data_IF_128347706332
#
_entry.id   IF_128347706332
#
_cell.length_a   1.000
_cell.length_b   1.000
_cell.length_c   1.000
_cell.angle_alpha   90.00
_cell.angle_beta   90.00
_cell.angle_gamma   90.00
#
_symmetry.space_group_name_H-M   'P 1'
#
loop_
_entity.id
_entity.type
_entity.pdbx_description
1 polymer ?
#
# COMPACT_ATOMS: atom_id res chain seq x y z
N UNK A 1 -22.11 16.27 16.19
CA UNK A 1 -21.65 15.09 16.20
C UNK A 1 -20.35 15.11 15.15
N UNK A 2 -18.73 15.18 15.20
CA UNK A 2 -17.99 15.40 13.62
C UNK A 2 -17.54 14.21 13.27
N UNK A 3 -17.56 12.65 13.51
CA UNK A 3 -17.05 12.26 13.40
C UNK A 3 -16.04 11.50 12.31
N UNK A 4 -16.43 11.49 11.08
CA UNK A 4 -15.86 11.20 10.26
C UNK A 4 -14.62 12.19 9.80
N UNK A 5 -14.92 13.68 10.47
CA UNK A 5 -13.51 14.46 10.26
C UNK A 5 -12.61 14.08 11.90
N UNK A 6 -12.94 13.30 12.85
CA UNK A 6 -12.15 12.99 13.59
C UNK A 6 -11.41 11.46 12.87
N UNK A 7 -11.97 11.01 12.27
CA UNK A 7 -11.35 9.67 12.09
C UNK A 7 -9.92 10.04 11.18
N UNK A 8 -10.38 11.38 9.77
CA UNK A 8 -9.70 11.44 9.36
C UNK A 8 -8.32 12.22 9.43
N UNK A 9 -8.60 12.63 10.69
CA UNK A 9 -6.87 13.22 12.05
C UNK A 9 -6.09 11.97 11.83
N UNK A 10 -6.43 10.91 11.54
CA UNK A 10 -5.83 10.04 11.77
C UNK A 10 -5.22 9.68 10.19
N UNK A 11 -3.65 9.39 10.26
CA UNK A 11 -3.31 9.00 8.95
C UNK A 11 -4.10 7.44 8.62
N UNK A 12 -4.55 7.11 7.50
CA UNK A 12 -4.86 5.32 6.90
C UNK A 12 -6.33 5.36 7.72
N UNK A 13 -6.94 6.09 8.67
CA UNK A 13 -8.09 6.33 9.88
C UNK A 13 -9.22 6.00 9.32
N UNK A 14 -9.46 5.99 8.10
CA UNK A 14 -10.56 5.67 7.23
C UNK A 14 -10.55 4.11 7.66
N UNK A 15 -9.68 3.57 7.18
CA UNK A 15 -8.88 1.78 7.48
C UNK A 15 -9.13 1.45 8.85
N UNK A 16 -7.86 1.51 9.69
CA UNK A 16 -7.59 1.75 10.64
C UNK A 16 -8.61 1.31 11.44
N UNK A 17 -9.51 2.49 11.48
CA UNK A 17 -10.42 2.61 12.82
C UNK A 17 -11.88 1.80 12.89
N UNK A 18 -11.92 1.62 11.76
CA UNK A 18 -13.16 0.35 11.47
C UNK A 18 -12.47 -0.75 11.62
N UNK A 19 -10.87 -1.49 11.29
CA UNK A 19 -10.63 -2.54 11.23
C UNK A 19 -10.31 -2.73 12.98
N UNK A 20 -9.88 -1.67 13.83
CA UNK A 20 -9.76 -1.82 15.28
C UNK A 20 -11.29 -2.15 15.82
N UNK A 21 -12.44 -1.83 15.39
CA UNK A 21 -13.80 -2.03 15.81
C UNK A 21 -13.73 -3.57 15.76
N UNK A 22 -13.57 -4.07 14.28
CA UNK A 22 -14.05 -5.35 13.82
C UNK A 22 -13.03 -6.24 14.81
N UNK A 23 -11.92 -5.93 15.32
CA UNK A 23 -10.65 -6.81 15.57
C UNK A 23 -11.47 -6.35 17.92
N UNK A 24 -12.15 -5.88 17.88
CA UNK A 24 -12.82 -5.38 19.09
C UNK A 24 -13.99 -6.18 19.32
N UNK A 25 -14.54 -6.28 17.82
CA UNK A 25 -15.85 -7.27 17.50
C UNK A 25 -15.39 -8.95 17.84
N UNK A 26 -14.27 -9.20 17.32
CA UNK A 26 -13.78 -10.57 17.43
C UNK A 26 -13.80 -10.84 18.33
N UNK A 27 -12.69 -9.89 19.56
CA UNK A 27 -12.21 -10.66 20.34
C UNK A 27 -12.95 -10.49 21.85
N UNK A 28 -14.52 -9.94 21.78
CA UNK A 28 -15.14 -9.54 22.81
C UNK A 28 -16.28 -10.07 22.57
N UNK A 29 -17.21 -10.64 21.60
CA UNK A 29 -18.09 -11.05 20.80
C UNK A 29 -17.47 -11.63 19.24
N UNK A 30 -16.84 -12.53 19.12
CA UNK A 30 -16.35 -13.60 18.15
C UNK A 30 -17.47 -14.34 17.79
N UNK A 31 -19.07 -14.66 17.98
CA UNK A 31 -19.93 -15.26 17.45
C UNK A 31 -21.01 -14.16 17.27
N UNK A 32 -20.56 -12.84 17.13
CA UNK A 32 -21.48 -12.27 17.20
C UNK A 32 -22.20 -12.16 15.78
N UNK A 33 -21.00 -12.42 14.96
CA UNK A 33 -21.56 -12.64 12.82
C UNK A 33 -22.46 -13.62 13.15
N UNK A 34 -22.45 -15.06 14.13
CA UNK A 34 -22.98 -16.76 13.61
C UNK A 34 -24.61 -16.05 14.02
N UNK A 35 -24.27 -15.75 15.80
CA UNK A 35 -25.73 -15.29 16.03
C UNK A 35 -26.60 -14.49 15.95
N UNK A 36 -26.26 -13.48 15.13
CA UNK A 36 -27.34 -12.36 14.77
C UNK A 36 -27.75 -12.98 12.91
N UNK A 37 -26.74 -13.76 12.07
CA UNK A 37 -26.76 -14.90 10.88
C UNK A 37 -27.44 -13.29 9.77
N UNK A 38 -27.94 -13.41 9.19
CA UNK A 38 -28.17 -12.28 7.59
C UNK A 38 -27.55 -11.69 7.34
N UNK A 39 -28.35 -10.27 7.09
CA UNK A 39 -27.05 -8.93 6.81
C UNK A 39 -25.96 -8.91 7.76
N UNK A 40 -25.87 -8.90 9.02
CA UNK A 40 -25.38 -8.74 10.15
C UNK A 40 -23.89 -9.68 10.12
N UNK A 41 -23.98 -10.73 10.21
CA UNK A 41 -22.92 -11.67 9.59
C UNK A 41 -22.80 -11.87 8.19
N UNK A 42 -22.99 -11.49 7.08
CA UNK A 42 -22.77 -10.98 5.59
C UNK A 42 -21.45 -9.73 5.78
N UNK A 43 -22.25 -8.72 7.05
CA UNK A 43 -20.97 -7.42 6.93
C UNK A 43 -19.94 -7.91 7.90
N UNK A 44 -20.06 -8.66 8.37
CA UNK A 44 -19.00 -9.26 9.14
C UNK A 44 -17.68 -10.20 8.88
N UNK A 45 -18.24 -10.80 8.23
CA UNK A 45 -17.57 -12.22 7.24
C UNK A 45 -16.97 -11.82 5.88
N UNK A 46 -17.90 -10.72 5.24
CA UNK A 46 -18.05 -10.49 3.89
C UNK A 46 -16.59 -9.67 3.05
N UNK A 47 -15.61 -10.12 3.86
CA UNK A 47 -14.15 -9.20 3.18
C UNK A 47 -14.32 -9.73 1.88
N UNK A 48 -13.90 -11.00 1.13
CA UNK A 48 -13.67 -11.03 -0.05
C UNK A 48 -15.03 -10.18 -1.13
N UNK A 49 -15.85 -10.51 -0.70
CA UNK A 49 -16.76 -9.87 -1.60
C UNK A 49 -16.50 -8.54 -1.70
N UNK A 50 -16.70 -7.59 -0.40
CA UNK A 50 -17.04 -6.26 -0.06
C UNK A 50 -15.57 -5.90 -0.93
N UNK A 51 -14.12 -6.45 -0.84
CA UNK A 51 -12.88 -6.05 -1.42
C UNK A 51 -13.06 -6.43 -3.24
N UNK A 52 -13.98 -7.32 -3.85
CA UNK A 52 -14.35 -7.48 -5.31
C UNK A 52 -14.75 -6.33 -5.43
N UNK A 53 -16.04 -5.64 -5.34
CA UNK A 53 -16.77 -4.31 -5.18
C UNK A 53 -15.96 -3.69 -5.30
N UNK A 54 -15.18 -3.16 -4.02
CA UNK A 54 -13.80 -2.08 -4.00
C UNK A 54 -12.73 -2.20 -5.28
N UNK A 55 -12.26 -3.40 -5.77
CA UNK A 55 -11.74 -3.55 -6.48
C UNK A 55 -11.85 -3.09 -8.07
N UNK A 56 -13.18 -3.63 -8.30
CA UNK A 56 -14.21 -3.13 -9.41
C UNK A 56 -14.06 -1.57 -9.39
N UNK A 57 -14.36 -0.90 -8.62
CA UNK A 57 -14.77 0.58 -8.35
C UNK A 57 -13.56 1.37 -8.47
N UNK A 58 -12.07 0.37 -8.26
CA UNK A 58 -10.95 1.01 -8.40
C UNK A 58 -10.44 0.64 -9.76
N UNK A 59 -10.74 0.03 -10.07
CA UNK A 59 -10.56 0.00 -11.79
C UNK A 59 -11.09 0.95 -12.55
N UNK A 60 -12.43 0.60 -12.21
CA UNK A 60 -13.04 1.98 -12.91
C UNK A 60 -12.70 3.54 -12.69
N UNK A 61 -11.76 3.53 -11.50
CA UNK A 61 -11.62 4.95 -11.43
C UNK A 61 -10.34 5.32 -12.41
N UNK A 62 -9.51 4.51 -12.99
CA UNK A 62 -8.32 5.11 -13.86
C UNK A 62 -8.35 4.73 -15.11
N UNK A 63 -7.78 6.23 -15.26
CA UNK A 63 -7.98 6.97 -16.94
C UNK A 63 -6.72 6.34 -17.56
N UNK A 64 -7.02 5.71 -18.95
CA UNK A 64 -5.89 5.47 -20.04
C UNK A 64 -5.33 6.89 -20.32
N UNK A 65 -5.76 7.86 -20.14
CA UNK A 65 -5.13 9.05 -20.52
C UNK A 65 -3.32 9.53 -19.51
N UNK A 66 -2.27 8.80 -19.82
CA UNK A 66 -1.01 9.23 -18.90
C UNK A 66 0.16 9.65 -20.51
N UNK A 67 0.32 10.97 -19.75
CA UNK A 67 1.55 11.37 -21.06
C UNK A 67 2.88 10.72 -21.16
N UNK A 68 3.52 10.12 -21.61
CA UNK A 68 4.85 9.62 -21.71
C UNK A 68 5.51 9.96 -20.69
N UNK A 69 6.15 11.24 -20.53
CA UNK A 69 6.68 11.55 -19.22
C UNK A 69 6.20 11.05 -18.28
N UNK A 70 4.71 11.45 -17.35
CA UNK A 70 3.87 10.60 -16.41
C UNK A 70 4.42 8.50 -16.62
N UNK A 71 4.34 8.07 -17.53
CA UNK A 71 4.67 6.78 -17.90
C UNK A 71 5.91 6.49 -17.20
N UNK A 72 7.10 7.38 -17.83
CA UNK A 72 8.23 7.11 -17.31
C UNK A 72 8.74 6.98 -15.86
N UNK A 73 8.11 8.35 -15.33
CA UNK A 73 8.43 8.99 -14.10
C UNK A 73 7.42 7.81 -13.12
N UNK A 74 6.34 7.70 -13.27
CA UNK A 74 5.77 6.79 -12.26
C UNK A 74 6.11 5.55 -12.79
N UNK A 75 6.40 4.89 -13.90
CA UNK A 75 6.85 3.53 -14.14
C UNK A 75 7.88 3.34 -13.25
N UNK A 76 9.01 4.15 -13.40
CA UNK A 76 10.12 4.24 -12.60
C UNK A 76 9.96 3.43 -11.73
N UNK A 77 8.60 4.68 -10.54
CA UNK A 77 9.16 4.44 -9.51
C UNK A 77 8.32 2.61 -9.05
N UNK A 78 7.20 2.58 -9.60
CA UNK A 78 6.40 1.26 -9.02
C UNK A 78 7.37 0.27 -9.95
N UNK A 79 8.02 0.09 -10.41
CA UNK A 79 9.03 -1.53 -11.58
C UNK A 79 10.50 -1.09 -10.01
N UNK A 80 10.94 -0.32 -9.79
CA UNK A 80 11.73 0.24 -9.09
C UNK A 80 11.65 -0.82 -7.36
N UNK A 81 9.83 -0.48 -7.27
CA UNK A 81 9.25 -0.95 -5.99
C UNK A 81 8.99 -2.20 -5.56
N UNK A 82 8.48 -2.85 -7.22
CA UNK A 82 8.49 -4.15 -7.05
C UNK A 82 9.37 -5.17 -7.35
N UNK A 83 10.68 -4.77 -7.83
CA UNK A 83 11.69 -4.97 -8.23
C UNK A 83 12.27 -5.48 -6.88
N UNK A 84 12.66 -4.82 -5.65
CA UNK A 84 12.83 -4.33 -4.18
C UNK A 84 12.59 -5.68 -4.01
N UNK A 85 10.81 -5.47 -3.75
CA UNK A 85 10.00 -6.08 -2.86
C UNK A 85 10.30 -7.69 -3.32
N UNK A 86 10.46 -7.90 -4.81
CA UNK A 86 11.02 -9.26 -4.97
C UNK A 86 12.30 -9.63 -4.81
N UNK A 87 13.22 -8.57 -4.67
CA UNK A 87 14.51 -8.97 -4.13
C UNK A 87 14.45 -9.34 -2.53
N UNK A 88 13.74 -8.44 -1.74
CA UNK A 88 13.32 -8.85 -0.55
C UNK A 88 12.66 -10.20 0.07
N UNK A 89 12.07 -10.76 -1.06
CA UNK A 89 11.20 -11.88 -0.90
C UNK A 89 11.64 -13.51 -1.30
N UNK A 90 13.15 -13.15 -1.96
CA UNK A 90 13.91 -13.82 -3.08
C UNK A 90 14.85 -14.24 -2.19
N UNK A 91 15.23 -13.01 -1.22
CA UNK A 91 16.38 -13.20 -0.06
C UNK A 91 15.67 -14.15 1.22
N UNK A 92 14.28 -13.52 1.87
CA UNK A 92 13.58 -13.56 2.83
C UNK A 92 13.26 -15.17 2.76
N UNK A 93 13.07 -15.41 1.77
CA UNK A 93 12.25 -16.99 1.53
C UNK A 93 13.70 -17.65 2.18
N UNK A 94 15.09 -17.45 1.98
CA UNK A 94 16.15 -18.64 2.49
C UNK A 94 16.52 -18.47 4.04
N UNK A 95 15.59 -17.39 5.12
CA UNK A 95 16.08 -17.29 6.20
C UNK A 95 14.74 -17.18 6.72
N UNK A 96 13.70 -17.16 6.74
CA UNK A 96 12.30 -17.19 7.38
C UNK A 96 11.18 -18.03 6.73
N UNK A 97 11.06 -18.86 8.03
CA UNK A 97 9.87 -20.49 7.92
C UNK A 97 9.05 -20.27 6.77
N UNK A 98 8.91 -21.28 5.99
CA UNK A 98 7.73 -21.06 5.16
C UNK A 98 6.06 -20.58 6.01
N UNK A 99 5.85 -21.09 7.20
CA UNK A 99 4.92 -20.62 8.00
C UNK A 99 5.00 -18.76 9.02
N UNK A 100 6.30 -18.20 8.39
CA UNK A 100 7.10 -17.60 9.26
C UNK A 100 7.43 -17.45 10.47
N UNK A 101 7.80 -16.53 11.31
CA UNK A 101 8.65 -16.49 12.67
C UNK A 101 7.82 -16.87 13.64
N UNK A 102 7.32 -17.78 14.57
CA UNK A 102 5.94 -18.30 15.37
C UNK A 102 6.81 -17.76 16.69
N UNK A 103 8.14 -17.12 17.15
CA UNK A 103 8.54 -17.57 18.46
C UNK A 103 9.36 -16.04 18.53
N UNK A 104 9.52 -15.49 19.87
CA UNK A 104 10.51 -14.44 19.67
C UNK A 104 10.32 -13.45 19.35
N UNK A 105 11.25 -11.83 19.40
CA UNK A 105 11.29 -10.59 18.90
C UNK A 105 9.95 -10.60 17.96
N UNK A 106 10.92 -11.45 16.88
CA UNK A 106 10.33 -11.33 15.22
C UNK A 106 9.14 -12.42 14.81
N UNK A 107 8.23 -12.85 15.98
CA UNK A 107 7.08 -13.62 15.78
C UNK A 107 5.92 -13.02 14.85
N UNK A 108 5.69 -13.68 14.02
CA UNK A 108 4.99 -12.82 13.05
C UNK A 108 5.85 -12.75 11.78
N UNK A 109 6.61 -12.14 11.80
CA UNK A 109 7.24 -11.80 10.24
C UNK A 109 6.74 -13.31 9.79
N UNK A 110 6.44 -12.77 8.12
CA UNK A 110 6.42 -13.83 7.62
C UNK A 110 7.14 -13.03 5.79
N UNK A 111 7.47 -14.00 5.03
CA UNK A 111 7.39 -13.76 3.64
C UNK A 111 6.84 -12.62 3.17
N UNK A 112 5.33 -13.30 3.43
CA UNK A 112 3.81 -12.61 3.09
C UNK A 112 3.60 -11.63 3.80
N UNK A 113 3.96 -10.71 4.73
CA UNK A 113 4.31 -9.84 5.51
C UNK A 113 5.15 -8.99 5.15
N UNK A 114 6.38 -8.85 4.56
CA UNK A 114 7.55 -8.59 4.21
C UNK A 114 6.98 -7.79 2.47
N UNK A 115 6.68 -9.25 1.76
CA UNK A 115 6.16 -8.55 0.70
C UNK A 115 5.05 -7.82 0.41
N UNK A 116 3.93 -7.49 1.05
CA UNK A 116 2.49 -7.15 1.30
C UNK A 116 3.04 -5.70 1.96
N UNK A 117 3.89 -5.36 2.48
CA UNK A 117 4.18 -4.00 3.27
C UNK A 117 5.00 -3.41 2.21
N UNK A 118 5.97 -3.81 1.70
CA UNK A 118 7.16 -3.11 0.47
C UNK A 118 6.08 -3.12 -1.09
N UNK A 119 5.41 -3.70 -1.49
CA UNK A 119 5.26 -3.87 -2.90
C UNK A 119 4.40 -2.94 -3.20
N UNK A 120 3.57 -2.16 -2.41
CA UNK A 120 2.28 -1.25 -2.68
C UNK A 120 2.83 0.03 -1.80
N UNK A 121 2.37 0.99 -2.94
CA UNK A 121 2.46 2.69 -2.38
C UNK A 121 1.32 3.09 -1.78
N UNK A 122 1.41 4.16 -0.69
CA UNK A 122 0.37 4.65 -0.45
C UNK A 122 0.22 5.97 -1.30
N UNK A 123 -0.82 5.76 -2.52
CA UNK A 123 -0.91 6.49 -3.69
C UNK A 123 -1.90 7.94 -3.61
N UNK A 124 -2.59 7.86 -2.45
CA UNK A 124 -3.35 9.01 -2.01
C UNK A 124 -2.22 9.74 -1.00
N UNK A 125 -1.38 9.70 -0.18
CA UNK A 125 -0.66 9.96 0.30
C UNK A 125 0.31 10.55 -0.59
N UNK A 126 1.41 10.04 -1.78
CA UNK A 126 2.14 10.23 -2.61
C UNK A 126 1.46 11.43 -3.46
N UNK A 127 0.41 11.36 -3.71
CA UNK A 127 -0.14 12.52 -4.76
C UNK A 127 -0.52 13.72 -3.70
N UNK A 128 -0.99 13.77 -2.52
CA UNK A 128 -1.25 14.83 -1.53
C UNK A 128 0.58 15.15 -1.24
N UNK A 129 1.34 14.74 -1.24
CA UNK A 129 2.73 14.86 -0.96
C UNK A 129 3.17 15.71 -1.90
N UNK A 130 3.55 15.03 -3.30
CA UNK A 130 3.95 15.39 -4.79
C UNK A 130 3.13 17.33 -4.98
N UNK A 131 1.81 17.06 -4.60
CA UNK A 131 1.20 18.25 -5.28
C UNK A 131 1.99 19.14 -4.26
N UNK A 132 2.30 19.08 -3.00
CA UNK A 132 3.13 20.23 -2.28
C UNK A 132 4.31 20.55 -2.63
N UNK A 133 5.28 19.26 -2.77
CA UNK A 133 6.65 19.17 -2.91
C UNK A 133 7.56 18.85 -4.61
N UNK A 134 6.29 18.46 -4.99
CA UNK A 134 7.02 17.88 -6.43
C UNK A 134 6.42 19.03 -7.79
N UNK A 135 6.43 17.96 -8.66
CA UNK A 135 5.96 18.60 -10.24
C UNK A 135 4.49 17.85 -10.44
N UNK A 136 4.23 18.87 -11.32
CA UNK A 136 2.28 18.61 -11.49
C UNK A 136 2.39 17.19 -12.56
N UNK A 137 3.52 16.85 -13.01
CA UNK A 137 3.77 15.52 -13.74
C UNK A 137 4.30 14.54 -13.03
N UNK A 138 4.91 14.75 -11.77
CA UNK A 138 5.22 13.75 -10.57
C UNK A 138 3.63 13.75 -9.54
N UNK A 139 3.16 14.61 -9.53
CA UNK A 139 1.68 14.56 -8.80
C UNK A 139 0.31 13.33 -9.57
N UNK A 140 0.90 13.61 -10.68
CA UNK A 140 0.14 13.35 -11.99
C UNK A 140 -0.03 11.26 -11.80
N UNK A 141 1.49 11.32 -11.40
CA UNK A 141 2.09 9.89 -11.68
C UNK A 141 1.16 8.77 -10.73
N UNK A 142 0.47 9.43 -9.58
CA UNK A 142 -0.32 8.43 -8.66
C UNK A 142 -1.34 7.56 -9.40
N UNK A 143 -1.51 7.54 -10.90
CA UNK A 143 -2.67 7.11 -11.19
C UNK A 143 -1.72 5.44 -12.41
N UNK A 144 -0.82 5.60 -11.78
CA UNK A 144 0.27 3.91 -12.46
C UNK A 144 0.44 3.30 -10.85
N UNK A 145 0.67 4.38 -9.64
CA UNK A 145 0.59 3.55 -8.37
C UNK A 145 -0.66 2.63 -7.74
N UNK A 146 -1.73 3.43 -8.57
CA UNK A 146 -2.51 2.35 -8.40
C UNK A 146 -2.77 1.32 -9.05
N UNK A 147 -2.04 0.90 -9.87
CA UNK A 147 -1.83 -0.65 -10.64
C UNK A 147 -0.98 -1.70 -9.66
N UNK A 148 -0.44 -1.50 -8.46
CA UNK A 148 0.23 -2.02 -7.55
C UNK A 148 -0.46 -2.16 -6.20
N UNK A 149 -1.96 -1.60 -6.09
CA UNK A 149 -2.83 -1.60 -5.08
C UNK A 149 -3.31 -3.21 -5.49
N UNK A 150 -3.49 -4.05 -5.05
CA UNK A 150 -4.10 -4.92 -4.33
C UNK A 150 -2.79 -6.75 -4.42
N UNK A 151 -4.12 -7.44 -4.29
CA UNK A 151 -2.86 -8.94 -4.15
C UNK A 151 -2.41 -9.73 -5.34
N UNK A 152 -2.27 -8.65 -6.67
CA UNK A 152 -1.61 -8.92 -8.12
C UNK A 152 -0.43 -8.88 -8.27
N UNK A 153 0.47 -7.59 -7.02
CA UNK A 153 1.98 -7.64 -7.23
C UNK A 153 2.49 -8.73 -6.12
N UNK A 154 2.22 -8.91 -5.13
CA UNK A 154 2.33 -9.88 -4.11
C UNK A 154 2.19 -11.22 -4.43
N UNK A 155 0.76 -11.59 -5.99
CA UNK A 155 0.85 -13.02 -6.17
C UNK A 155 2.06 -12.93 -7.47
N UNK A 156 2.61 -11.79 -8.09
CA UNK A 156 3.68 -12.15 -8.67
C UNK A 156 5.15 -12.45 -8.02
N UNK A 157 5.03 -11.39 -7.38
CA UNK A 157 6.60 -11.56 -6.41
C UNK A 157 6.60 -12.91 -5.77
N UNK A 158 5.47 -13.46 -5.12
CA UNK A 158 5.65 -15.05 -4.21
C UNK A 158 5.80 -15.84 -5.73
N UNK A 159 4.93 -15.41 -6.46
CA UNK A 159 5.03 -16.81 -7.35
C UNK A 159 6.63 -16.87 -8.15
N UNK A 160 6.81 -16.02 -8.55
CA UNK A 160 7.76 -15.20 -9.60
C UNK A 160 9.47 -15.82 -8.26
N UNK A 161 9.28 -15.95 -7.10
CA UNK A 161 10.38 -15.74 -6.14
C UNK A 161 10.31 -17.35 -6.13
N UNK A 162 9.58 -17.82 -6.40
CA UNK A 162 9.13 -19.51 -5.70
C UNK A 162 8.79 -20.11 -4.47
N UNK A 163 8.14 -19.31 -3.72
CA UNK A 163 7.42 -18.98 -2.42
C UNK A 163 6.22 -19.72 -2.51
N UNK A 164 5.23 -19.51 -3.39
CA UNK A 164 3.74 -19.96 -3.90
C UNK A 164 3.94 -20.39 -5.41
N UNK A 165 2.90 -21.75 -5.59
CA UNK A 165 2.36 -21.93 -6.89
C UNK A 165 1.06 -21.44 -7.00
N UNK A 166 0.94 -20.33 -8.04
CA UNK A 166 -0.84 -19.87 -8.33
C UNK A 166 -1.29 -20.32 -9.49
N UNK A 167 -2.06 -20.93 -9.34
CA UNK A 167 -2.93 -21.45 -10.36
C UNK A 167 -3.66 -20.51 -10.98
N UNK A 168 -3.34 -20.44 -12.52
CA UNK A 168 -3.49 -19.30 -13.49
C UNK A 168 -4.98 -19.21 -13.49
N UNK A 169 -5.75 -19.90 -13.32
CA UNK A 169 -7.51 -19.43 -12.98
C UNK A 169 -7.84 -18.93 -11.90
N UNK A 170 -6.52 -19.16 -10.73
CA UNK A 170 -6.71 -18.07 -9.48
C UNK A 170 -6.87 -16.50 -9.58
N UNK A 171 -5.53 -16.65 -10.54
CA UNK A 171 -4.72 -15.45 -10.86
C UNK A 171 -5.87 -14.12 -11.79
N UNK A 172 -6.79 -15.56 -12.57
CA UNK A 172 -7.55 -14.64 -13.53
C UNK A 172 -8.58 -14.02 -12.39
N UNK A 173 -9.33 -15.16 -11.73
CA UNK A 173 -10.08 -14.49 -10.54
C UNK A 173 -9.60 -13.34 -9.82
N UNK A 174 -8.98 -13.43 -9.27
CA UNK A 174 -8.05 -11.89 -8.50
C UNK A 174 -8.29 -10.78 -9.33
N UNK A 175 -7.77 -10.72 -10.75
CA UNK A 175 -7.30 -9.38 -11.56
C UNK A 175 -8.95 -8.97 -12.13
N UNK A 176 -9.88 -10.09 -12.14
CA UNK A 176 -11.26 -9.84 -13.18
C UNK A 176 -11.58 -9.11 -12.93
N UNK A 177 -12.15 -8.39 -11.50
CA UNK A 177 -13.36 -7.55 -11.30
C UNK A 177 -12.51 -6.36 -11.43
N UNK A 178 -10.93 -6.19 -11.56
CA UNK A 178 -10.35 -4.68 -11.80
C UNK A 178 -10.40 -4.48 -12.53
N UNK A 179 -10.31 -5.23 -13.87
CA UNK A 179 -10.12 -5.60 -15.35
C UNK A 179 -11.42 -4.72 -15.84
N UNK A 180 -12.30 -5.57 -15.30
CA UNK A 180 -14.29 -4.94 -15.83
C UNK A 180 -14.48 -3.91 -15.34
N UNK A 181 -13.93 -3.43 -14.17
CA UNK A 181 -14.09 -1.98 -13.87
C UNK A 181 -13.55 -1.28 -14.74
N UNK A 182 -12.56 -1.67 -14.65
CA UNK A 182 -11.23 -0.74 -15.77
C UNK A 182 -11.66 -0.48 -17.41
N UNK A 183 -12.19 -1.63 -17.62
CA UNK A 183 -12.58 -1.37 -19.42
C UNK A 183 -13.97 -0.59 -18.97
N UNK A 184 -15.56 -1.09 -18.19
CA UNK A 184 -16.18 0.18 -18.18
C UNK A 184 -15.37 1.62 -18.19
N UNK A 185 -15.08 2.05 -17.10
CA UNK A 185 -14.63 3.24 -16.35
C UNK A 185 -13.72 3.57 -18.07
N UNK A 186 -13.34 3.25 -18.63
CA UNK A 186 -13.07 4.15 -19.86
C UNK A 186 -13.76 3.76 -20.96
N UNK A 187 -14.58 3.24 -20.67
CA UNK A 187 -15.69 3.13 -22.06
C UNK A 187 -16.84 4.34 -21.69
N UNK A 188 -17.37 4.46 -20.69
CA UNK A 188 -18.43 5.15 -20.07
C UNK A 188 -17.28 6.37 -18.69
N UNK A 189 -17.36 7.44 -19.52
CA UNK A 189 -16.55 8.60 -18.37
C UNK A 189 -17.82 9.08 -17.08
N UNK A 190 -18.80 8.81 -17.15
CA UNK A 190 -20.14 8.42 -16.13
C UNK A 190 -20.09 7.96 -15.36
N UNK A 191 -19.96 6.13 -15.60
CA UNK A 191 -19.13 5.36 -14.91
C UNK A 191 -18.29 5.27 -14.16
N UNK A 192 -16.97 5.98 -14.72
CA UNK A 192 -16.37 6.42 -13.70
C UNK A 192 -16.43 7.08 -12.70
N UNK A 193 -16.73 7.92 -12.84
CA UNK A 193 -17.57 9.32 -11.49
C UNK A 193 -18.04 8.58 -11.04
N UNK A 194 -19.03 7.95 -11.19
CA UNK A 194 -20.18 6.84 -10.03
C UNK A 194 -19.08 5.89 -9.17
N UNK A 195 -18.46 5.09 -9.98
CA UNK A 195 -17.78 4.21 -9.12
C UNK A 195 -16.84 4.48 -8.76
N UNK A 196 -15.59 5.44 -9.53
CA UNK A 196 -14.98 6.23 -8.66
C UNK A 196 -15.15 6.74 -7.25
N UNK A 197 -16.64 7.39 -6.84
CA UNK A 197 -16.65 7.60 -5.39
C UNK A 197 -17.31 6.90 -4.59
N UNK A 198 -17.47 5.57 -5.27
CA UNK A 198 -17.16 3.93 -4.24
C UNK A 198 -16.00 4.00 -3.63
N UNK A 199 -15.13 4.30 -3.91
CA UNK A 199 -13.98 3.51 -3.74
C UNK A 199 -13.24 4.07 -2.33
N UNK A 200 -13.46 4.94 -2.08
CA UNK A 200 -12.96 6.11 -0.56
C UNK A 200 -14.23 5.38 -0.05
N UNK A 201 -15.46 5.38 -0.06
CA UNK A 201 -16.82 4.94 0.60
C UNK A 201 -16.79 3.34 1.31
N UNK A 202 -16.14 2.24 0.22
CA UNK A 202 -16.52 1.19 0.63
C UNK A 202 -14.76 0.54 1.16
N UNK A 203 -13.85 1.99 2.04
CA UNK A 203 -12.68 1.08 2.59
C UNK A 203 -13.17 0.80 4.21
N UNK A 204 -14.09 1.62 4.61
CA UNK A 204 -14.85 1.27 6.37
C UNK A 204 -14.95 0.10 6.34
N UNK A 205 -16.03 -0.46 5.33
CA UNK A 205 -16.92 -1.94 5.27
C UNK A 205 -16.06 -2.74 5.16
N UNK A 206 -14.92 -3.18 4.20
CA UNK A 206 -14.25 -4.04 3.88
C UNK A 206 -12.82 -3.98 5.22
N UNK A 207 -12.54 -2.88 5.46
CA UNK A 207 -11.96 -3.04 7.00
C UNK A 207 -11.88 -3.68 8.27
N UNK A 208 -13.99 -2.59 8.51
CA UNK A 208 -14.38 -3.93 9.61
C UNK A 208 -14.77 -5.10 9.36
N UNK A 209 -14.95 -5.48 8.32
CA UNK A 209 -14.58 -7.05 7.58
C UNK A 209 -13.52 -7.62 7.73
N UNK A 210 -12.39 -7.18 7.25
CA UNK A 210 -10.93 -7.47 8.04
C UNK A 210 -10.55 -7.81 9.44
N UNK A 211 -10.90 -6.79 10.21
CA UNK A 211 -10.48 -6.22 11.65
C UNK A 211 -11.39 -7.77 12.46
N UNK A 212 -12.71 -8.27 11.96
CA UNK A 212 -13.44 -9.45 12.62
C UNK A 212 -12.34 -10.98 11.91
N UNK A 213 -11.81 -10.56 11.12
CA UNK A 213 -10.70 -11.72 11.36
C UNK A 213 -9.42 -11.99 12.29
N UNK A 214 -8.92 -10.37 13.26
CA UNK A 214 -7.66 -10.37 13.76
C UNK A 214 -8.09 -10.46 15.05
N UNK A 215 -7.06 -11.55 16.10
CA UNK A 215 -7.08 -10.94 17.40
C UNK A 215 -6.47 -10.21 18.36
N UNK A 216 -7.01 -9.45 18.62
CA UNK A 216 -6.09 -8.33 19.73
C UNK A 216 -4.76 -8.53 20.08
N UNK A 217 -4.73 -9.77 20.68
CA UNK A 217 -3.45 -10.67 21.21
C UNK A 217 -2.49 -10.45 20.34
N UNK A 218 -2.63 -10.91 18.88
CA UNK A 218 -1.86 -11.14 18.23
C UNK A 218 -1.00 -9.10 17.51
N UNK A 219 -1.92 -8.18 17.57
CA UNK A 219 -1.64 -6.70 17.30
C UNK A 219 -0.52 -6.17 18.81
N UNK A 220 -0.97 -6.71 19.86
CA UNK A 220 -0.68 -6.38 20.95
C UNK A 220 0.89 -7.21 21.23
N UNK A 221 1.53 -8.10 19.96
CA UNK A 221 2.45 -9.03 20.17
C UNK A 221 3.58 -7.85 18.95
N UNK A 222 2.77 -7.79 18.02
CA UNK A 222 3.22 -7.56 16.60
C UNK A 222 3.27 -6.08 16.62
N UNK A 223 2.88 -5.20 17.95
CA UNK A 223 2.86 -3.53 17.50
C UNK A 223 4.35 -3.15 17.46
N UNK A 224 5.94 -3.25 17.85
CA UNK A 224 6.87 -3.20 18.48
C UNK A 224 7.74 -3.76 16.97
N UNK A 225 7.17 -4.98 16.61
CA UNK A 225 7.83 -5.24 15.28
C UNK A 225 7.26 -4.54 14.14
N UNK A 226 5.87 -3.98 13.75
CA UNK A 226 5.20 -3.51 12.76
C UNK A 226 6.00 -2.10 12.85
N UNK A 227 6.41 -1.46 14.10
CA UNK A 227 6.89 -0.25 13.86
C UNK A 227 8.10 -0.37 12.94
N UNK A 228 9.51 -1.34 13.68
CA UNK A 228 10.67 -2.01 13.30
C UNK A 228 10.33 -2.00 11.53
N UNK A 229 9.12 -2.84 11.50
CA UNK A 229 8.62 -3.22 9.48
C UNK A 229 8.59 -2.02 9.16
N UNK A 230 7.33 -1.13 9.78
CA UNK A 230 7.56 0.34 8.90
C UNK A 230 8.40 1.12 8.30
N UNK A 231 9.50 1.18 9.28
CA UNK A 231 10.90 2.31 9.46
C UNK A 231 11.54 1.41 8.13
N UNK A 232 11.87 -0.38 8.44
CA UNK A 232 12.39 -0.93 7.36
C UNK A 232 11.96 -0.86 5.75
N UNK A 233 10.45 -0.48 5.56
CA UNK A 233 9.73 -0.24 4.43
C UNK A 233 10.39 1.32 3.90
N UNK A 234 10.20 2.24 4.68
CA UNK A 234 10.73 3.53 4.00
C UNK A 234 12.51 3.20 3.84
N UNK A 235 13.12 2.51 4.60
CA UNK A 235 14.48 2.30 4.31
C UNK A 235 14.81 1.54 3.40
N UNK A 236 14.52 0.53 2.85
CA UNK A 236 14.68 -0.34 2.23
C UNK A 236 13.88 -0.72 0.42
N UNK A 237 12.59 0.26 0.37
CA UNK A 237 12.27 0.70 -0.90
C UNK A 237 12.92 1.87 -0.87
N UNK A 238 12.67 2.72 -0.01
CA UNK A 238 12.94 4.02 -0.17
C UNK A 238 14.17 4.57 -0.88
N UNK A 239 15.26 3.87 -0.38
CA UNK A 239 17.05 4.16 -1.10
C UNK A 239 16.99 3.77 -2.47
N UNK A 240 16.08 2.82 -3.29
CA UNK A 240 16.43 2.18 -4.50
C UNK A 240 15.74 3.35 -5.21
N UNK A 241 14.16 3.55 -4.55
CA UNK A 241 13.47 4.80 -5.24
C UNK A 241 13.88 6.49 -5.04
N UNK A 242 14.56 6.93 -4.38
CA UNK A 242 15.01 7.66 -4.34
C UNK A 242 16.36 7.96 -5.64
N UNK A 243 17.35 6.84 -5.58
CA UNK A 243 17.95 6.96 -6.91
C UNK A 243 17.63 6.39 -8.34
N UNK A 244 15.82 5.98 -8.43
CA UNK A 244 15.39 5.70 -9.61
C UNK A 244 14.91 6.69 -10.08
N UNK A 245 14.07 7.54 -9.19
CA UNK A 245 13.51 9.04 -9.14
C UNK A 245 14.72 9.86 -10.11
N UNK A 246 16.09 9.82 -9.57
CA UNK A 246 17.39 10.86 -9.69
C UNK A 246 17.89 10.22 -11.16
N UNK A 247 17.87 9.51 -11.03
CA UNK A 247 18.79 8.63 -12.40
C UNK A 247 17.78 8.56 -13.58
N UNK A 248 16.81 8.07 -13.52
CA UNK A 248 16.29 7.04 -14.43
C UNK A 248 14.86 8.15 -14.51
N UNK A 249 14.20 8.67 -13.49
CA UNK A 249 12.83 9.34 -13.76
C UNK A 249 13.25 10.76 -13.70
N UNK A 250 14.44 11.41 -13.62
CA UNK A 250 15.00 12.79 -13.83
C UNK A 250 14.21 13.78 -12.63
N UNK A 251 14.03 13.19 -11.72
CA UNK A 251 13.39 14.20 -10.09
C UNK A 251 14.78 14.64 -10.00
N UNK A 252 14.25 14.60 -8.58
CA UNK A 252 15.53 15.41 -7.34
C UNK A 252 15.31 14.70 -6.18
N UNK A 253 14.99 12.68 -6.33
CA UNK A 253 14.53 12.09 -5.29
C UNK A 253 13.43 12.27 -4.14
N UNK A 254 12.76 13.18 -4.45
CA UNK A 254 11.37 13.53 -3.85
C UNK A 254 10.22 12.77 -4.19
N UNK A 255 10.27 12.69 -4.92
CA UNK A 255 8.86 11.68 -5.96
C UNK A 255 9.68 9.82 -4.97
N UNK A 256 11.10 9.59 -5.48
CA UNK A 256 11.49 8.21 -4.13
C UNK A 256 10.81 8.27 -3.39
N UNK A 257 10.94 9.29 -2.12
CA UNK A 257 11.06 9.05 -0.78
C UNK A 257 9.23 9.14 -0.81
N UNK A 258 8.80 9.80 -1.59
CA UNK A 258 7.14 10.02 -1.22
C UNK A 258 6.59 8.41 -1.91
N UNK A 259 7.24 7.99 -2.57
CA UNK A 259 6.74 6.41 -2.93
C UNK A 259 7.01 5.19 -1.82
N UNK A 260 7.72 5.53 -0.98
CA UNK A 260 8.36 4.60 -0.27
C UNK A 260 7.30 4.38 1.44
N UNK A 261 6.00 4.57 1.04
CA UNK A 261 4.61 4.22 1.71
C UNK A 261 4.41 2.66 2.08
N UNK A 262 3.53 2.60 2.79
CA UNK A 262 3.04 1.39 2.72
C UNK A 262 1.46 1.74 2.01
N UNK A 263 0.67 1.09 1.01
CA UNK A 263 -0.64 1.53 0.78
C UNK A 263 -1.89 0.74 1.82
N UNK A 264 -2.42 1.74 2.29
CA UNK A 264 -4.01 0.67 2.91
C UNK A 264 -4.19 -0.31 2.58
N UNK A 265 -4.83 -0.52 1.49
CA UNK A 265 -4.89 -1.67 0.60
C UNK A 265 -4.35 -3.03 0.67
N UNK A 266 -2.92 -2.42 1.08
CA UNK A 266 -1.70 -3.94 1.87
C UNK A 266 -2.43 -4.55 2.81
N UNK A 267 -2.93 -3.92 3.97
CA UNK A 267 -3.61 -4.84 4.96
C UNK A 267 -4.46 -5.98 4.69
N UNK A 268 -5.52 -5.57 3.40
CA UNK A 268 -6.20 -6.50 3.51
C UNK A 268 -5.22 -7.42 2.35
N UNK A 269 -3.97 -7.92 1.83
CA UNK A 269 -2.96 -8.57 0.76
C UNK A 269 -3.16 -9.72 1.45
N UNK A 270 -2.48 -9.82 2.61
CA UNK A 270 -2.35 -11.11 3.32
C UNK A 270 -3.28 -12.25 3.81
N UNK A 271 -4.57 -11.57 4.06
CA UNK A 271 -5.82 -12.41 4.02
C UNK A 271 -6.32 -12.75 2.38
N UNK A 272 -6.36 -12.34 1.67
CA UNK A 272 -6.50 -12.45 -0.11
C UNK A 272 -5.55 -13.13 -0.50
N UNK A 273 -4.05 -12.99 0.00
CA UNK A 273 -3.77 -14.38 -0.35
C UNK A 273 -4.05 -15.90 0.15
N UNK A 274 -4.30 -15.94 1.89
CA UNK A 274 -4.44 -17.12 2.44
C UNK A 274 -5.60 -17.64 1.46
N UNK A 275 -6.48 -16.93 1.19
CA UNK A 275 -8.04 -17.55 0.92
C UNK A 275 -7.56 -18.25 -0.66
N UNK A 276 -6.63 -18.05 -1.48
CA UNK A 276 -6.17 -18.18 -2.72
C UNK A 276 -4.74 -19.84 -2.61
N UNK A 277 -4.18 -19.20 -1.53
CA UNK A 277 -3.42 -20.03 -1.41
C UNK A 277 -3.08 -20.57 0.10
N UNK A 278 -4.15 -21.89 0.80
CA UNK A 278 -3.78 -21.88 2.27
C UNK A 278 -3.01 -21.98 2.86
N UNK A 279 -1.64 -22.27 2.50
CA UNK A 279 -0.52 -22.58 2.93
C UNK A 279 -0.02 -21.43 4.03
N UNK A 280 -0.85 -20.20 3.56
CA UNK A 280 -0.71 -18.95 4.24
C UNK A 280 -1.98 -18.18 4.96
N UNK A 281 -2.68 -19.49 5.45
CA UNK A 281 -3.61 -19.09 6.86
C UNK A 281 -2.92 -18.60 7.89
N UNK A 282 -1.70 -19.86 8.40
CA UNK A 282 -1.34 -19.72 9.32
C UNK A 282 -1.10 -18.15 9.86
N UNK A 283 -0.16 -17.69 8.94
CA UNK A 283 0.75 -16.57 9.00
C UNK A 283 -0.50 -15.20 8.67
N UNK A 284 -1.31 -15.18 7.99
CA UNK A 284 -2.18 -14.00 7.37
C UNK A 284 -2.29 -13.09 8.70
N UNK A 285 -2.91 -13.78 9.63
CA UNK A 285 -3.59 -12.66 10.51
C UNK A 285 -2.07 -11.80 11.28
N UNK A 286 -1.09 -12.26 11.59
CA UNK A 286 0.06 -11.47 11.97
C UNK A 286 0.36 -10.77 11.03
N UNK A 287 0.49 -11.09 9.36
CA UNK A 287 1.35 -10.27 8.51
C UNK A 287 0.72 -9.14 8.58
N UNK A 288 -1.19 -9.41 8.75
CA UNK A 288 -2.07 -8.48 8.51
C UNK A 288 -1.89 -7.24 9.58
N UNK A 289 -1.82 -7.69 10.94
CA UNK A 289 -1.30 -6.75 11.77
C UNK A 289 0.13 -5.93 11.79
N UNK A 290 1.01 -6.87 11.11
CA UNK A 290 2.56 -6.04 10.92
C UNK A 290 2.45 -4.57 9.39
N UNK A 291 1.42 -5.46 8.70
CA UNK A 291 1.01 -4.21 7.74
C UNK A 291 0.31 -3.21 8.15
N UNK A 292 -0.22 -3.70 8.80
CA UNK A 292 -1.18 -2.69 9.33
C UNK A 292 -0.79 -1.34 10.34
N UNK A 293 0.13 -2.06 10.92
CA UNK A 293 1.29 -1.33 11.48
C UNK A 293 2.01 -0.34 11.24
N UNK A 294 3.21 -1.16 10.15
CA UNK A 294 3.55 -0.52 8.55
C UNK A 294 2.92 0.81 7.66
N UNK A 295 1.70 0.82 7.35
CA UNK A 295 0.72 1.94 7.10
C UNK A 295 0.54 2.93 8.02
N UNK A 296 0.50 2.70 9.21
CA UNK A 296 0.65 3.90 10.05
C UNK A 296 1.90 4.59 10.28
N UNK A 297 3.20 3.82 10.30
CA UNK A 297 4.49 3.95 10.55
C UNK A 297 4.43 4.86 9.48
N UNK A 298 4.38 4.14 7.95
CA UNK A 298 5.02 5.13 6.77
C UNK A 298 4.34 6.80 6.28
N UNK A 299 2.33 6.16 7.05
CA UNK A 299 1.84 7.57 6.74
C UNK A 299 2.28 8.75 7.25
N UNK A 300 2.71 8.39 8.67
CA UNK A 300 3.25 9.85 9.56
C UNK A 300 4.76 10.27 9.21
N UNK A 301 5.58 9.07 8.79
CA UNK A 301 7.35 9.28 8.61
C UNK A 301 7.29 10.19 7.46
N UNK A 302 6.53 9.11 6.06
CA UNK A 302 7.02 9.62 4.63
C UNK A 302 6.71 11.02 4.58
N UNK A 303 5.81 11.88 4.93
CA UNK A 303 5.20 13.23 4.49
C UNK A 303 6.46 13.85 5.01
N UNK A 304 6.72 13.70 6.50
CA UNK A 304 8.28 14.45 7.20
C UNK A 304 8.93 14.24 6.71
N UNK A 305 9.59 12.97 6.03
CA UNK A 305 10.99 12.76 5.43
C UNK A 305 11.00 13.79 4.20
N UNK A 306 9.94 13.59 3.27
CA UNK A 306 9.86 14.06 1.64
C UNK A 306 9.61 15.66 2.37
N UNK A 307 9.35 16.03 3.27
CA UNK A 307 9.26 17.46 3.27
C UNK A 307 10.72 18.22 3.82
N UNK A 308 11.25 17.12 4.55
CA UNK A 308 13.05 17.45 4.72
C UNK A 308 13.50 17.37 3.82
N UNK A 309 13.60 16.16 2.76
CA UNK A 309 13.77 16.25 1.76
C UNK A 309 14.14 17.33 0.86
N UNK A 310 12.87 17.52 0.95
CA UNK A 310 12.52 18.83 -0.42
C UNK A 310 13.24 20.05 -0.18
N UNK A 311 12.82 20.57 0.92
CA UNK A 311 13.86 21.53 1.29
C UNK A 311 15.23 21.63 1.10
N UNK A 312 16.19 20.64 1.84
CA UNK A 312 17.28 20.14 1.68
C UNK A 312 17.45 20.16 0.32
N UNK A 313 16.97 19.84 -0.73
CA UNK A 313 17.52 19.92 -2.19
C UNK A 313 17.66 21.37 -2.36
N UNK A 314 16.23 22.00 -2.39
CA UNK A 314 16.07 23.29 -3.21
C UNK A 314 16.58 24.21 -2.62
N UNK A 315 17.35 24.71 -0.77
CA UNK A 315 18.20 24.64 -0.72
C UNK A 315 19.56 24.74 -1.27
N UNK A 316 20.25 23.52 -1.36
CA UNK A 316 21.19 23.15 -2.26
C UNK A 316 21.44 23.74 -3.56
N UNK A 317 20.34 23.85 -4.17
CA UNK A 317 20.46 24.09 -5.77
C UNK A 317 19.75 25.91 -6.03
N UNK A 318 19.52 26.63 -4.35
CA UNK A 318 20.15 28.08 -4.23
C UNK A 318 21.41 28.21 -4.06
N UNK A 319 22.50 27.47 -2.97
CA UNK A 319 23.62 27.54 -3.02
C UNK A 319 24.60 27.61 -4.08
N UNK A 320 23.90 26.40 -5.03
CA UNK A 320 24.91 26.37 -6.31
C UNK A 320 24.54 27.48 -7.08
N UNK A 321 23.41 27.94 -7.43
CA UNK A 321 23.24 29.18 -8.71
C UNK A 321 23.58 30.31 -8.00
N UNK A 322 24.03 30.67 -6.47
CA UNK A 322 25.11 31.59 -5.87
C UNK A 322 26.34 31.51 -6.20
N UNK A 323 26.33 30.79 -6.33
CA UNK A 323 28.09 30.09 -6.45
C UNK A 323 28.72 30.44 -7.52
N UNK A 324 27.79 29.78 -8.61
CA UNK A 324 28.00 29.92 -9.83
C UNK A 324 27.84 31.99 -10.60
N UNK A 325 26.99 31.81 -10.21
CA UNK A 325 27.01 33.94 -10.31
C UNK A 325 27.92 34.39 -9.91
N UNK A 326 28.63 33.97 -8.67
CA UNK A 326 29.68 34.62 -8.08
C UNK A 326 31.02 34.29 -8.51
N UNK A 327 30.75 33.11 -9.38
CA UNK A 327 32.39 32.98 -10.29
C UNK A 327 32.18 33.49 -11.87
N UNK A 328 30.86 33.50 -12.48
CA UNK A 328 30.52 34.41 -13.75
C UNK A 328 31.32 35.74 -13.22
N UNK A 329 30.54 36.30 -12.05
CA UNK A 329 31.17 37.66 -12.08
C UNK A 329 32.37 38.26 -11.85
N UNK A 330 33.25 37.41 -11.30
CA UNK A 330 34.86 37.73 -10.76
C UNK A 330 35.50 37.17 -12.60
N UNK A 331 34.74 36.62 -13.20
CA UNK A 331 35.47 36.93 -14.52
C UNK A 331 34.76 37.49 -15.49
N UNK A 332 34.28 38.52 -15.21
CA UNK A 332 34.14 40.29 -16.09
C UNK A 332 34.85 41.49 -15.40
#
# INVERSE_FOLDING_TARGET
>A
MQIKRAIEKIPGGMMLVPLFLGALCHTFAPDAGKYFGSFTNGLISGTVPILAVWFFCMGASIKLSATGTVLRKSGTLVVTKIAVAWVVAALASHFIPENGVEFGFFAGLSTLALVASMDMTNGGLYASVMQQYGTKEEAGAFVLMSLESGPLMTMIILGTAGIASFEPHVFVGAVLPFLIGFALGNLDPELREFFGKAVQTLIPFFAFALGNTINLAVIAQTGLLGIALGIAVIIVTGIPLILADKFIGGGDGTAGIAASSSAGAAVATPVLIAEMVPQFKAAAPAATALVATSVIVTSILVPIITAMWSRRVKNKAIKGKVNLDDQMARIK
#
